data_IF_428750818378
#
_entry.id   IF_428750818378
#
_cell.length_a   1.000
_cell.length_b   1.000
_cell.length_c   1.000
_cell.angle_alpha   90.00
_cell.angle_beta   90.00
_cell.angle_gamma   90.00
#
_symmetry.space_group_name_H-M   'P 1'
#
loop_
_entity.id
_entity.type
_entity.pdbx_description
1 polymer ?
#
# COMPACT_ATOMS: atom_id res chain seq x y z
N UNK A 1 17.13 -22.64 -62.40
CA UNK A 1 16.78 -21.87 -60.53
C UNK A 1 16.03 -20.45 -61.19
N UNK A 2 14.88 -20.94 -61.38
CA UNK A 2 14.53 -19.36 -61.87
C UNK A 2 13.74 -18.07 -60.67
N UNK A 3 14.40 -17.28 -60.76
CA UNK A 3 13.94 -16.25 -59.80
C UNK A 3 12.86 -16.10 -60.00
N UNK A 4 11.71 -15.94 -58.72
CA UNK A 4 10.01 -15.65 -58.70
C UNK A 4 10.41 -14.37 -59.05
N UNK A 5 9.83 -13.54 -59.67
CA UNK A 5 9.65 -12.10 -60.31
C UNK A 5 8.97 -11.21 -59.65
N UNK A 6 9.36 -9.87 -58.71
CA UNK A 6 8.37 -9.66 -57.55
C UNK A 6 7.20 -9.86 -58.22
N UNK A 7 6.48 -8.81 -59.07
CA UNK A 7 5.31 -8.93 -59.95
C UNK A 7 4.33 -10.66 -59.91
N UNK A 8 4.88 -11.92 -59.68
CA UNK A 8 3.86 -12.71 -58.93
C UNK A 8 4.52 -13.11 -58.08
N UNK A 9 4.81 -11.93 -56.75
CA UNK A 9 4.57 -11.91 -55.42
C UNK A 9 3.66 -10.86 -55.01
N UNK A 10 3.44 -9.92 -55.79
CA UNK A 10 2.17 -8.97 -55.70
C UNK A 10 0.91 -9.67 -56.54
N UNK A 11 0.89 -10.78 -57.17
CA UNK A 11 0.06 -11.12 -57.63
C UNK A 11 -0.62 -12.10 -56.75
N UNK A 12 0.23 -13.23 -55.79
CA UNK A 12 -0.15 -13.84 -54.77
C UNK A 12 -0.72 -12.94 -54.11
N UNK A 13 -0.13 -11.89 -53.12
CA UNK A 13 -0.83 -11.00 -52.41
C UNK A 13 -2.58 -10.62 -52.62
N UNK A 14 -2.36 -10.27 -53.88
CA UNK A 14 -3.83 -9.47 -54.25
C UNK A 14 -4.61 -10.44 -54.25
N UNK A 15 -4.67 -11.65 -54.83
CA UNK A 15 -4.88 -12.70 -54.88
C UNK A 15 -5.50 -13.64 -53.22
N UNK A 16 -4.63 -13.35 -52.42
CA UNK A 16 -4.80 -13.69 -50.72
C UNK A 16 -5.66 -12.66 -50.46
N UNK A 17 -5.19 -11.16 -50.58
CA UNK A 17 -6.45 -10.17 -49.81
C UNK A 17 -7.81 -10.28 -50.73
N UNK A 18 -8.04 -10.67 -51.83
CA UNK A 18 -9.33 -10.46 -52.09
C UNK A 18 -10.03 -11.73 -51.59
N UNK A 19 -9.38 -13.00 -51.43
CA UNK A 19 -9.86 -14.05 -50.95
C UNK A 19 -10.74 -13.65 -49.48
N UNK A 20 -10.25 -12.78 -48.67
CA UNK A 20 -10.32 -12.35 -47.45
C UNK A 20 -11.48 -11.29 -47.27
N UNK A 21 -11.42 -10.66 -48.34
CA UNK A 21 -12.38 -9.85 -48.38
C UNK A 21 -14.21 -10.49 -48.77
N UNK A 22 -13.87 -11.38 -49.61
CA UNK A 22 -14.81 -12.39 -50.39
C UNK A 22 -15.59 -13.34 -49.49
N UNK A 23 -15.00 -13.44 -48.34
CA UNK A 23 -15.54 -14.22 -47.45
C UNK A 23 -16.12 -13.43 -45.97
N UNK A 24 -17.49 -13.19 -46.29
CA UNK A 24 -18.21 -13.08 -45.32
C UNK A 24 -18.38 -13.75 -44.33
N UNK A 25 -17.06 -14.27 -43.93
CA UNK A 25 -17.69 -15.27 -42.11
C UNK A 25 -16.81 -14.31 -41.46
N UNK A 26 -17.27 -14.59 -40.47
CA UNK A 26 -17.11 -13.92 -39.18
C UNK A 26 -15.43 -14.70 -38.61
N UNK A 27 -14.59 -14.17 -38.34
CA UNK A 27 -13.40 -14.05 -38.22
C UNK A 27 -13.64 -15.69 -36.92
N UNK A 28 -13.19 -16.47 -37.12
CA UNK A 28 -13.01 -17.90 -36.10
C UNK A 28 -12.62 -17.40 -34.98
N UNK A 29 -13.76 -17.08 -33.82
CA UNK A 29 -12.69 -16.13 -32.18
C UNK A 29 -11.62 -17.57 -32.36
N UNK A 30 -10.90 -16.75 -32.36
CA UNK A 30 -9.75 -17.64 -31.76
C UNK A 30 -10.07 -18.03 -29.80
N UNK A 31 -10.16 -18.84 -29.32
CA UNK A 31 -10.45 -19.32 -27.93
C UNK A 31 -9.40 -17.95 -27.47
N UNK A 32 -9.79 -16.83 -26.71
CA UNK A 32 -8.39 -16.64 -25.52
C UNK A 32 -7.72 -17.34 -25.11
N UNK A 33 -6.39 -17.02 -25.94
CA UNK A 33 -5.15 -17.46 -25.25
C UNK A 33 -5.10 -17.77 -23.87
N UNK A 34 -4.50 -18.89 -23.25
CA UNK A 34 -4.52 -19.24 -22.02
C UNK A 34 -3.39 -18.08 -21.20
N UNK A 35 -2.86 -17.45 -21.92
CA UNK A 35 -1.98 -15.92 -21.93
C UNK A 35 -3.09 -14.89 -21.67
N UNK A 36 -4.16 -14.57 -22.50
CA UNK A 36 -4.50 -13.69 -22.22
C UNK A 36 -5.74 -13.61 -21.24
N UNK A 37 -6.42 -14.62 -20.50
CA UNK A 37 -7.21 -15.38 -19.27
C UNK A 37 -6.93 -15.27 -18.10
N UNK A 38 -5.36 -15.62 -18.19
CA UNK A 38 -3.95 -15.40 -16.95
C UNK A 38 -3.65 -13.81 -17.15
N UNK A 39 -3.35 -13.21 -18.11
CA UNK A 39 -3.56 -11.57 -18.06
C UNK A 39 -5.04 -10.79 -17.35
N UNK A 40 -6.19 -10.91 -17.73
CA UNK A 40 -7.38 -10.65 -17.59
C UNK A 40 -7.81 -10.61 -15.89
N UNK A 41 -7.27 -12.57 -15.64
CA UNK A 41 -7.26 -12.67 -14.03
C UNK A 41 -6.08 -11.89 -13.02
N UNK A 42 -5.24 -11.51 -13.83
CA UNK A 42 -4.41 -10.76 -12.59
C UNK A 42 -4.45 -9.37 -12.92
N UNK A 43 -5.09 -9.08 -13.72
CA UNK A 43 -5.86 -7.75 -13.70
C UNK A 43 -6.56 -7.45 -13.01
N UNK A 44 -7.86 -8.51 -12.91
CA UNK A 44 -9.02 -8.47 -12.01
C UNK A 44 -8.41 -8.40 -10.71
N UNK A 45 -7.29 -9.29 -9.84
CA UNK A 45 -6.71 -9.51 -8.53
C UNK A 45 -6.46 -8.14 -8.19
N UNK A 46 -5.42 -7.58 -9.38
CA UNK A 46 -4.86 -6.05 -9.04
C UNK A 46 -5.98 -5.08 -8.44
N UNK A 47 -6.74 -5.13 -9.33
CA UNK A 47 -8.22 -3.85 -9.06
C UNK A 47 -9.27 -4.53 -7.77
N UNK A 48 -9.02 -5.75 -7.74
CA UNK A 48 -9.48 -5.98 -6.48
C UNK A 48 -8.97 -5.63 -5.24
N UNK A 49 -7.69 -5.92 -5.15
CA UNK A 49 -6.60 -5.57 -3.74
C UNK A 49 -6.49 -4.13 -3.91
N UNK A 50 -6.72 -3.10 -5.26
CA UNK A 50 -6.70 -1.68 -5.11
C UNK A 50 -7.52 -0.96 -4.26
N UNK A 51 -9.07 -1.23 -4.55
CA UNK A 51 -10.15 -1.32 -4.04
C UNK A 51 -10.26 -1.42 -2.44
N UNK A 52 -9.89 -2.75 -2.20
CA UNK A 52 -9.63 -3.42 -0.64
C UNK A 52 -8.56 -2.08 -0.03
N UNK A 53 -7.80 -1.71 -0.30
CA UNK A 53 -6.81 -0.57 -0.18
C UNK A 53 -7.23 0.28 -0.05
N UNK A 54 -7.78 0.98 -0.79
CA UNK A 54 -9.03 2.61 -0.86
C UNK A 54 -10.09 2.50 0.22
N UNK A 55 -11.08 1.04 0.64
CA UNK A 55 -11.59 0.83 1.09
C UNK A 55 -11.03 0.86 2.73
N UNK A 56 -9.92 0.21 3.22
CA UNK A 56 -9.53 0.21 4.59
C UNK A 56 -9.12 1.66 4.77
N UNK A 57 -8.18 2.32 3.81
CA UNK A 57 -7.93 3.38 4.08
C UNK A 57 -9.19 4.65 4.53
N UNK A 58 -10.03 4.79 3.73
CA UNK A 58 -11.17 5.56 3.43
C UNK A 58 -12.04 5.15 4.86
N UNK A 59 -12.04 4.15 5.33
CA UNK A 59 -12.37 3.99 6.60
C UNK A 59 -11.97 4.99 7.70
N UNK A 60 -10.94 5.03 7.30
CA UNK A 60 -10.29 6.41 8.55
C UNK A 60 -10.10 7.34 8.50
N UNK A 61 -10.30 7.89 7.18
CA UNK A 61 -10.41 9.16 6.94
C UNK A 61 -11.84 9.33 7.28
N UNK A 62 -12.69 8.59 7.05
CA UNK A 62 -13.64 8.46 7.42
C UNK A 62 -14.74 7.73 8.19
N UNK A 63 -14.17 7.86 9.23
CA UNK A 63 -14.90 6.73 10.55
C UNK A 63 -16.17 6.38 10.37
N UNK A 64 -16.38 5.34 10.10
CA UNK A 64 -17.56 5.16 10.10
C UNK A 64 -18.33 4.24 11.65
N UNK A 65 -17.36 4.27 12.42
CA UNK A 65 -17.28 3.22 13.72
C UNK A 65 -16.82 4.13 14.45
N UNK A 66 -17.16 4.40 15.84
CA UNK A 66 -16.55 4.89 16.98
C UNK A 66 -15.85 4.13 17.16
N UNK A 67 -15.07 2.86 17.19
CA UNK A 67 -13.96 2.00 17.76
C UNK A 67 -12.47 2.96 16.92
N UNK A 68 -13.02 3.15 15.09
CA UNK A 68 -11.82 3.83 14.45
C UNK A 68 -11.07 4.98 14.97
N UNK A 69 -12.28 6.37 15.22
CA UNK A 69 -12.41 7.17 16.22
C UNK A 69 -11.20 7.22 17.62
N UNK A 70 -11.95 6.13 17.86
CA UNK A 70 -10.86 5.40 19.41
C UNK A 70 -9.66 5.02 19.28
N UNK A 71 -9.38 4.36 18.01
CA UNK A 71 -7.83 4.02 17.51
C UNK A 71 -6.90 5.21 16.99
N UNK A 72 -7.56 6.37 16.34
CA UNK A 72 -7.27 7.51 16.00
C UNK A 72 -6.71 8.25 17.20
N UNK A 73 -7.52 8.70 18.26
CA UNK A 73 -7.35 9.45 18.85
C UNK A 73 -6.36 8.38 20.45
N UNK A 74 -6.77 7.47 20.48
CA UNK A 74 -5.20 6.65 21.19
C UNK A 74 -4.38 6.81 20.53
N UNK A 75 -3.81 6.98 19.26
CA UNK A 75 -2.01 6.61 18.74
C UNK A 75 -1.71 8.61 18.97
N UNK A 76 -3.03 9.49 18.69
CA UNK A 76 -2.38 10.88 18.72
C UNK A 76 -2.46 11.10 20.13
N UNK A 77 -2.82 10.47 21.10
CA UNK A 77 -2.53 10.71 22.77
C UNK A 77 -1.38 9.84 22.88
N UNK A 78 -0.99 8.85 22.31
CA UNK A 78 0.48 8.03 22.66
C UNK A 78 1.49 8.39 22.19
N UNK A 79 1.28 9.56 21.27
CA UNK A 79 2.41 10.56 20.04
C UNK A 79 2.73 11.59 21.17
N UNK A 80 1.75 12.27 21.32
CA UNK A 80 1.78 13.82 22.46
C UNK A 80 2.28 13.03 23.43
N UNK A 81 1.98 12.16 24.14
CA UNK A 81 2.66 11.70 25.45
C UNK A 81 4.32 11.46 25.54
N UNK A 82 4.43 10.86 24.12
CA UNK A 82 6.13 10.72 23.46
C UNK A 82 7.03 11.65 23.51
N UNK A 83 6.36 12.61 22.70
CA UNK A 83 6.67 13.60 22.00
C UNK A 83 7.13 14.80 23.62
N UNK A 84 6.02 14.93 24.07
CA UNK A 84 6.07 15.90 25.67
C UNK A 84 7.43 15.02 26.42
N UNK A 85 7.66 13.66 26.43
CA UNK A 85 8.37 12.98 27.42
C UNK A 85 9.76 13.53 26.51
N UNK A 86 10.00 13.37 25.28
CA UNK A 86 11.56 13.92 24.44
C UNK A 86 11.79 14.90 24.76
N UNK A 87 10.56 15.87 24.67
CA UNK A 87 10.73 17.58 25.07
C UNK A 87 11.45 17.63 26.48
N UNK A 88 10.45 16.87 27.08
CA UNK A 88 11.32 17.42 28.72
C UNK A 88 12.65 17.06 28.64
N UNK A 89 12.84 15.35 28.26
CA UNK A 89 13.97 15.05 28.63
C UNK A 89 15.25 16.08 27.53
N UNK A 90 15.08 16.66 26.64
CA UNK A 90 16.11 17.13 25.70
C UNK A 90 16.36 18.36 26.59
N UNK A 91 15.25 19.32 27.29
CA UNK A 91 15.24 20.29 28.05
C UNK A 91 15.42 20.61 29.62
N UNK A 92 15.88 19.48 30.28
CA UNK A 92 15.86 18.90 31.43
C UNK A 92 17.67 19.33 31.94
N UNK A 93 18.06 20.03 31.47
CA UNK A 93 19.29 20.85 31.61
C UNK A 93 20.30 19.93 31.97
N UNK A 94 20.40 18.73 32.72
CA UNK A 94 21.27 17.83 33.32
C UNK A 94 21.83 16.63 32.47
N UNK A 95 23.38 16.93 31.97
CA UNK A 95 23.89 16.23 30.90
C UNK A 95 23.62 14.57 31.51
N UNK A 96 23.67 14.56 33.03
CA UNK A 96 24.10 13.22 33.57
C UNK A 96 22.99 12.09 33.38
N UNK A 97 21.67 12.81 33.28
CA UNK A 97 20.62 11.95 33.28
C UNK A 97 19.81 12.04 31.97
N UNK A 98 19.27 10.90 31.48
CA UNK A 98 18.77 10.80 30.45
C UNK A 98 17.76 9.44 30.48
N UNK A 99 16.63 9.99 29.42
CA UNK A 99 15.75 8.93 29.12
C UNK A 99 16.63 7.74 28.30
N UNK A 100 16.43 6.83 28.47
CA UNK A 100 16.95 5.78 27.85
C UNK A 100 16.44 5.26 26.78
N UNK A 101 14.81 4.86 27.33
CA UNK A 101 14.23 4.18 26.71
C UNK A 101 12.86 4.70 27.03
N UNK A 102 11.47 5.26 26.22
CA UNK A 102 10.52 5.21 26.30
C UNK A 102 9.24 4.40 25.38
N UNK A 103 8.72 3.64 26.16
CA UNK A 103 7.59 2.20 25.63
C UNK A 103 6.37 3.18 25.78
N UNK A 104 5.17 3.16 24.92
CA UNK A 104 3.65 3.70 25.46
C UNK A 104 2.84 2.16 25.42
N UNK A 105 2.51 1.60 26.60
CA UNK A 105 1.46 0.79 26.78
C UNK A 105 0.31 1.52 26.05
N UNK A 106 -0.40 0.76 25.15
CA UNK A 106 -1.81 1.73 24.43
C UNK A 106 -2.44 0.34 23.96
N UNK A 107 -3.75 0.34 23.92
CA UNK A 107 -4.98 -0.33 23.72
C UNK A 107 -4.70 -1.01 22.14
N UNK A 108 -4.08 0.13 21.36
CA UNK A 108 -3.68 -0.31 20.02
C UNK A 108 -2.26 -1.82 20.24
N UNK A 109 -2.12 -1.73 20.96
CA UNK A 109 -1.17 -3.22 21.15
C UNK A 109 -1.29 -4.45 21.39
N UNK A 110 -2.26 -4.29 21.94
CA UNK A 110 -3.51 -5.50 22.19
C UNK A 110 -4.51 -5.90 21.07
N UNK A 111 -4.78 -4.92 20.01
CA UNK A 111 -5.73 -5.07 19.04
C UNK A 111 -4.94 -6.31 17.91
N UNK A 112 -5.61 -7.75 17.32
CA UNK A 112 -5.10 -8.42 16.60
C UNK A 112 -5.05 -8.03 15.68
N UNK A 113 -5.33 -7.13 14.80
CA UNK A 113 -5.88 -6.36 13.11
C UNK A 113 -4.41 -5.77 13.27
N UNK A 114 -3.51 -5.03 14.15
CA UNK A 114 -2.95 -4.51 14.24
C UNK A 114 -1.35 -5.15 14.76
N UNK A 115 -1.48 -5.80 15.58
CA UNK A 115 -0.58 -7.05 15.53
C UNK A 115 -0.35 -7.82 14.40
N UNK A 116 -1.31 -8.78 14.04
CA UNK A 116 -0.79 -9.71 13.12
C UNK A 116 -1.35 -9.50 11.50
N UNK A 117 -2.14 -8.36 11.73
CA UNK A 117 -2.72 -7.92 10.37
C UNK A 117 -1.98 -6.72 9.99
N UNK A 118 -2.26 -6.57 8.57
CA UNK A 118 -1.73 -5.26 7.87
C UNK A 118 -2.44 -3.75 8.48
N UNK A 119 -3.80 -3.85 9.67
CA UNK A 119 -4.10 -2.30 10.30
C UNK A 119 -3.48 -1.19 10.88
N UNK A 120 -2.02 -1.89 11.05
CA UNK A 120 -1.50 -0.99 11.71
C UNK A 120 -0.98 -0.02 10.78
N UNK A 121 -0.50 -0.66 9.64
CA UNK A 121 -0.01 0.19 8.12
C UNK A 121 -0.59 1.18 7.99
N UNK A 122 -2.01 0.61 7.79
CA UNK A 122 -2.99 1.39 7.14
C UNK A 122 -3.47 3.53 8.37
N UNK A 123 -3.02 2.42 9.73
CA UNK A 123 -3.78 4.06 10.96
C UNK A 123 -2.54 4.51 11.06
N UNK A 124 -0.96 3.91 10.37
CA UNK A 124 0.04 4.79 10.97
C UNK A 124 0.17 5.42 9.55
N UNK A 125 -0.33 5.44 7.86
CA UNK A 125 -0.25 5.75 7.40
C UNK A 125 -1.21 7.24 7.01
N UNK A 126 -2.69 6.93 7.84
CA UNK A 126 -3.20 8.07 7.91
C UNK A 126 -2.46 8.86 8.97
N UNK A 127 -2.08 8.45 10.04
CA UNK A 127 -1.51 9.44 10.97
C UNK A 127 -0.26 10.24 10.29
N UNK A 128 0.23 9.54 9.59
CA UNK A 128 1.96 10.25 8.52
C UNK A 128 1.14 11.58 7.80
N UNK A 129 -0.09 10.74 7.22
CA UNK A 129 -0.47 12.00 6.37
C UNK A 129 -1.29 13.13 6.40
N UNK A 130 -1.88 12.88 7.62
CA UNK A 130 -3.09 14.05 8.12
C UNK A 130 -2.52 15.07 9.41
N UNK A 131 -1.48 14.65 9.93
CA UNK A 131 -0.54 15.62 10.87
C UNK A 131 0.35 16.02 9.94
N UNK A 132 1.08 17.20 9.59
CA UNK A 132 1.81 17.74 8.57
C UNK A 132 3.62 17.53 9.69
N UNK A 133 3.57 17.90 10.91
CA UNK A 133 4.51 18.08 11.95
C UNK A 133 5.40 16.95 12.91
N UNK A 134 4.87 15.81 12.04
CA UNK A 134 5.23 14.68 12.73
C UNK A 134 6.82 14.26 12.53
N UNK A 135 7.36 13.93 13.75
CA UNK A 135 8.74 13.88 13.82
C UNK A 135 9.39 13.08 13.80
N UNK A 136 8.46 11.67 14.22
CA UNK A 136 8.46 10.60 14.99
C UNK A 136 7.22 9.34 14.33
N UNK A 137 8.04 8.59 14.06
CA UNK A 137 6.87 7.72 13.01
C UNK A 137 6.44 6.26 14.25
N UNK A 138 4.81 6.00 14.78
CA UNK A 138 5.12 5.22 15.76
C UNK A 138 4.73 3.94 14.75
N UNK A 139 5.75 2.82 15.80
CA UNK A 139 5.67 1.11 15.71
C UNK A 139 4.86 0.32 16.32
N UNK A 140 4.76 -0.79 16.41
CA UNK A 140 4.43 -1.93 17.55
C UNK A 140 5.66 -2.70 17.72
N UNK A 141 6.26 -2.21 18.81
CA UNK A 141 7.82 -2.68 19.18
C UNK A 141 6.89 -4.27 19.97
N UNK A 142 8.02 -5.23 20.53
CA UNK A 142 7.74 -6.12 21.19
C UNK A 142 8.94 -6.49 21.70
N UNK A 143 9.00 -6.39 23.47
CA UNK A 143 10.32 -6.75 24.31
C UNK A 143 9.75 -7.83 25.14
N UNK A 144 10.33 -8.75 25.53
CA UNK A 144 9.60 -9.92 26.57
C UNK A 144 8.46 -10.46 25.80
N UNK A 145 7.64 -10.83 26.48
CA UNK A 145 6.19 -10.52 26.41
C UNK A 145 5.10 -10.07 26.29
N UNK A 146 5.57 -8.97 26.30
CA UNK A 146 4.46 -7.06 25.58
C UNK A 146 4.74 -6.35 25.07
N UNK A 147 3.62 -5.77 24.01
CA UNK A 147 3.73 -5.13 22.98
C UNK A 147 3.69 -3.57 23.36
N UNK A 148 4.44 -2.94 22.89
CA UNK A 148 4.32 -1.06 23.21
C UNK A 148 4.40 -0.44 21.66
N UNK A 149 3.60 0.76 22.12
CA UNK A 149 4.22 1.33 21.22
C UNK A 149 5.22 2.21 20.96
N UNK A 150 6.30 2.38 20.19
CA UNK A 150 7.24 2.70 20.02
C UNK A 150 7.58 3.86 18.79
N UNK A 151 8.15 4.89 19.16
CA UNK A 151 8.81 6.26 18.07
C UNK A 151 10.05 6.30 17.73
N UNK A 152 10.20 5.84 16.50
CA UNK A 152 11.61 6.20 15.70
C UNK A 152 11.27 7.62 14.54
N UNK A 153 12.83 8.41 15.06
CA UNK A 153 12.64 9.43 14.12
C UNK A 153 12.14 8.89 12.49
N UNK A 154 11.77 10.08 11.52
CA UNK A 154 11.03 10.20 10.42
C UNK A 154 11.64 10.30 9.70
N UNK A 155 12.81 10.37 9.61
CA UNK A 155 14.23 10.90 8.69
C UNK A 155 14.92 9.43 8.62
N UNK A 156 14.81 8.48 9.97
CA UNK A 156 15.41 7.26 10.15
C UNK A 156 14.28 5.85 9.63
N UNK A 157 12.99 6.52 9.70
CA UNK A 157 11.96 5.09 8.82
C UNK A 157 11.55 4.89 7.60
N UNK A 158 12.23 3.48 7.06
CA UNK A 158 11.84 2.84 6.01
C UNK A 158 10.31 2.55 5.80
N UNK A 159 9.45 2.81 4.78
CA UNK A 159 8.36 2.32 4.52
C UNK A 159 8.56 0.44 3.96
N UNK A 160 8.28 -0.11 4.39
CA UNK A 160 7.61 -1.29 3.82
C UNK A 160 7.18 -1.80 2.74
N UNK A 161 7.15 -2.93 1.80
CA UNK A 161 7.02 -3.16 1.03
C UNK A 161 5.21 -2.93 0.90
N UNK A 162 4.30 -3.01 2.03
CA UNK A 162 2.74 -3.32 2.47
C UNK A 162 2.49 -1.48 2.01
N UNK A 163 3.35 -0.44 2.92
CA UNK A 163 3.25 0.51 3.26
C UNK A 163 3.62 1.50 1.87
N UNK A 164 4.49 1.31 1.23
CA UNK A 164 5.01 1.56 -0.08
C UNK A 164 3.77 1.33 -1.00
N UNK A 165 2.70 -0.19 -1.00
CA UNK A 165 2.36 -0.06 -2.79
C UNK A 165 1.13 0.47 -1.68
N UNK A 166 0.46 0.69 -0.37
CA UNK A 166 -0.41 1.40 -0.13
C UNK A 166 -0.23 2.92 -0.35
N UNK A 167 0.79 3.53 0.17
CA UNK A 167 1.15 4.62 -0.73
C UNK A 167 0.89 4.88 -2.09
N UNK A 168 1.32 4.14 -3.28
CA UNK A 168 0.68 4.27 -4.40
C UNK A 168 -0.43 4.51 -4.74
N UNK A 169 -1.37 3.96 -4.04
CA UNK A 169 -3.19 3.67 -4.22
C UNK A 169 -3.43 4.77 -3.37
N UNK A 170 -3.70 5.49 -2.50
CA UNK A 170 -3.99 6.24 -1.80
C UNK A 170 -3.27 7.78 -2.55
N UNK A 171 -4.70 8.60 -2.68
CA UNK A 171 -4.53 9.99 -3.09
C UNK A 171 -3.73 10.70 -2.14
N UNK A 172 -3.08 11.69 -2.68
CA UNK A 172 -2.42 12.87 -2.16
C UNK A 172 -3.49 13.89 -1.05
#
# INVERSE_FOLDING_TARGET
>A
MDKKTLSQSVSDFSKRLSRFNDSGKSEPMRPLSSDARLQQRITDMESERRERFLQQYNSLKNPVSQQVEEDEANLITAYNLFKGAVDLNANSGNAETKLADLRIASPLCEKNEYISGSGFSFLRIWFLKNNESIEYVPLIGQSEDRRFLEFIPKEEYEFSRLEKEILQIIPE
#
